data_IF_914528710233
#
_entry.id   IF_914528710233
#
_cell.length_a   1.000
_cell.length_b   1.000
_cell.length_c   1.000
_cell.angle_alpha   90.00
_cell.angle_beta   90.00
_cell.angle_gamma   90.00
#
_symmetry.space_group_name_H-M   'P 1'
#
loop_
_entity.id
_entity.type
_entity.pdbx_description
1 polymer ?
#
# COMPACT_ATOMS: atom_id res chain seq x y z
N UNK A 1 3.25 10.04 -13.54
CA UNK A 1 4.45 9.30 -13.50
C UNK A 1 4.34 8.46 -12.77
N UNK A 2 4.07 8.96 -11.03
CA UNK A 2 3.85 8.30 -9.58
C UNK A 2 3.32 6.60 -9.50
N UNK A 3 2.31 6.59 -9.96
CA UNK A 3 2.17 5.33 -10.03
C UNK A 3 2.92 4.21 -11.02
N UNK A 4 3.54 4.62 -11.91
CA UNK A 4 4.43 3.81 -12.53
C UNK A 4 5.22 2.69 -11.10
N UNK A 5 5.83 3.05 -10.35
CA UNK A 5 6.46 2.58 -9.04
C UNK A 5 5.57 2.14 -8.36
N UNK A 6 4.12 1.86 -8.57
CA UNK A 6 3.22 1.14 -7.79
C UNK A 6 2.65 -0.42 -8.51
N UNK A 7 3.32 -1.15 -8.12
CA UNK A 7 2.34 -2.73 -8.53
C UNK A 7 0.57 -2.59 -8.41
N UNK A 8 -0.12 -3.07 -8.92
CA UNK A 8 -1.42 -3.82 -8.69
C UNK A 8 -1.96 -3.08 -9.84
N UNK A 9 -3.32 -3.52 -9.55
CA UNK A 9 -4.35 -3.15 -10.74
C UNK A 9 -4.77 -1.64 -10.38
N UNK A 10 -5.41 -1.09 -11.09
CA UNK A 10 -6.13 0.17 -11.20
C UNK A 10 -7.08 0.40 -10.41
N UNK A 11 -7.91 -0.51 -10.56
CA UNK A 11 -9.59 -0.65 -9.40
C UNK A 11 -8.63 -0.57 -8.12
N UNK A 12 -7.76 -1.40 -7.61
CA UNK A 12 -6.91 -1.82 -6.02
C UNK A 12 -6.36 0.04 -6.06
N UNK A 13 -5.49 0.27 -6.81
CA UNK A 13 -5.44 1.69 -6.76
C UNK A 13 -6.31 2.73 -6.38
N UNK A 14 -7.27 2.78 -6.83
CA UNK A 14 -8.45 3.68 -6.43
C UNK A 14 -9.24 2.97 -4.74
N UNK A 15 -9.40 2.02 -4.76
CA UNK A 15 -9.50 1.45 -3.15
C UNK A 15 -8.56 2.21 -2.02
N UNK A 16 -7.34 1.95 -2.87
CA UNK A 16 -6.21 2.31 -1.21
C UNK A 16 -6.18 3.43 -2.05
N UNK A 17 -6.79 4.17 -2.34
CA UNK A 17 -6.14 5.80 -3.06
C UNK A 17 -4.56 5.74 -3.16
N UNK A 18 -4.18 4.82 -3.86
CA UNK A 18 -2.68 4.76 -3.95
C UNK A 18 -1.72 5.59 -4.37
N UNK A 19 -1.00 5.85 -3.76
CA UNK A 19 0.61 7.11 -4.16
C UNK A 19 1.49 6.85 -3.20
N UNK A 20 2.00 7.85 -4.33
CA UNK A 20 3.88 7.83 -3.66
C UNK A 20 4.18 9.56 -3.91
N UNK A 21 5.28 10.05 -3.20
CA UNK A 21 5.85 11.12 -3.69
C UNK A 21 5.44 12.48 -3.67
N UNK A 22 4.04 12.32 -2.62
CA UNK A 22 2.91 13.13 -2.57
C UNK A 22 1.92 13.43 -3.29
N UNK A 23 1.80 12.56 -4.53
CA UNK A 23 0.93 12.33 -5.52
C UNK A 23 0.09 10.72 -4.87
N UNK A 24 -1.53 11.06 -4.94
CA UNK A 24 -2.06 9.75 -5.04
C UNK A 24 -3.33 9.67 -6.28
N UNK A 25 -3.93 8.44 -6.62
CA UNK A 25 -4.73 8.59 -7.25
C UNK A 25 -6.09 9.76 -7.34
N UNK A 26 -6.44 10.09 -6.58
CA UNK A 26 -7.62 11.08 -6.25
C UNK A 26 -6.97 12.38 -7.13
N UNK A 27 -5.91 13.00 -7.26
CA UNK A 27 -5.65 13.69 -7.86
C UNK A 27 -5.76 13.71 -9.50
N UNK A 28 -5.72 12.13 -9.86
CA UNK A 28 -5.92 12.62 -11.57
C UNK A 28 -6.84 11.62 -12.04
N UNK A 29 -7.85 10.91 -10.94
CA UNK A 29 -9.40 10.49 -11.25
C UNK A 29 -10.50 11.20 -11.74
N UNK A 30 -11.10 10.75 -12.73
CA UNK A 30 -12.53 11.77 -12.73
C UNK A 30 -13.67 10.77 -12.59
N UNK A 31 -13.69 9.59 -13.24
CA UNK A 31 -14.98 8.78 -12.73
C UNK A 31 -14.03 7.71 -12.69
N UNK A 32 -15.22 6.96 -12.08
CA UNK A 32 -14.87 4.90 -12.13
C UNK A 32 -16.04 4.48 -12.84
N UNK A 33 -16.13 3.50 -13.53
CA UNK A 33 -17.60 2.38 -13.69
C UNK A 33 -17.13 1.34 -13.06
N UNK A 34 -18.11 1.04 -12.42
CA UNK A 34 -18.55 -0.42 -11.22
C UNK A 34 -19.51 -1.22 -11.32
N UNK A 35 -19.61 -2.50 -11.21
CA UNK A 35 -20.52 -3.22 -11.20
C UNK A 35 -21.02 -3.48 -9.26
N UNK A 36 -21.90 -2.74 -9.43
CA UNK A 36 -22.38 -3.03 -7.94
C UNK A 36 -22.97 -4.82 -7.86
N UNK A 37 -22.52 -5.36 -7.16
CA UNK A 37 -23.12 -6.50 -6.90
C UNK A 37 -24.42 -6.96 -6.55
N UNK A 38 -24.90 -5.81 -5.62
CA UNK A 38 -26.54 -6.28 -4.80
C UNK A 38 -27.22 -5.70 -6.25
N UNK A 39 -26.94 -5.04 -7.26
CA UNK A 39 -28.03 -4.23 -8.36
C UNK A 39 -27.84 -5.45 -9.08
N UNK A 40 -26.37 -5.96 -9.21
CA UNK A 40 -26.20 -6.53 -10.63
C UNK A 40 -26.31 -5.46 -11.90
N UNK A 41 -26.06 -4.23 -11.68
CA UNK A 41 -26.08 -3.44 -12.62
C UNK A 41 -24.56 -2.48 -12.71
N UNK A 42 -24.14 -1.94 -13.82
CA UNK A 42 -23.02 -0.97 -13.76
C UNK A 42 -23.31 0.05 -13.72
N UNK A 43 -22.69 0.84 -12.24
CA UNK A 43 -23.11 2.14 -12.12
C UNK A 43 -21.67 3.26 -12.90
N UNK A 44 -21.81 4.62 -12.76
CA UNK A 44 -20.83 5.14 -13.07
C UNK A 44 -20.68 6.39 -12.00
N UNK A 45 -19.78 6.35 -11.03
CA UNK A 45 -19.10 7.44 -9.70
C UNK A 45 -18.20 8.38 -10.27
N UNK A 46 -18.66 9.78 -9.93
CA UNK A 46 -17.86 10.82 -10.65
C UNK A 46 -16.59 10.61 -9.13
N UNK A 47 -15.48 11.40 -9.08
CA UNK A 47 -14.27 11.45 -7.98
C UNK A 47 -14.88 12.65 -7.33
N UNK A 48 -15.89 13.13 -7.34
CA UNK A 48 -16.48 14.12 -6.36
C UNK A 48 -17.49 13.24 -5.34
N UNK A 49 -17.71 12.77 -6.09
CA UNK A 49 -18.85 11.33 -5.20
C UNK A 49 -17.98 10.54 -4.34
N UNK A 50 -16.63 10.40 -4.14
CA UNK A 50 -15.77 9.69 -3.26
C UNK A 50 -14.94 10.41 -2.48
N UNK A 51 -14.92 9.77 -1.25
CA UNK A 51 -14.53 10.38 -0.38
C UNK A 51 -12.84 9.63 0.07
N UNK A 52 -12.01 10.40 -0.78
CA UNK A 52 -10.59 9.97 -0.65
C UNK A 52 -9.82 10.38 1.04
N UNK A 53 -9.35 8.95 1.34
CA UNK A 53 -8.58 9.25 2.44
C UNK A 53 -7.14 8.74 2.74
N UNK A 54 -6.26 8.70 3.23
CA UNK A 54 -4.53 7.90 3.43
C UNK A 54 -4.92 6.34 3.37
N UNK A 55 -4.84 6.15 2.06
CA UNK A 55 -4.89 4.67 2.25
C UNK A 55 -6.35 3.95 2.04
N UNK A 56 -7.28 4.79 1.69
CA UNK A 56 -8.41 4.47 1.60
C UNK A 56 -9.78 5.38 1.00
N UNK A 57 -10.68 4.77 1.25
CA UNK A 57 -12.13 5.15 0.18
C UNK A 57 -13.24 4.84 1.11
N UNK A 58 -13.99 5.68 1.04
CA UNK A 58 -15.82 5.45 1.44
C UNK A 58 -16.56 4.40 0.21
N UNK A 59 -15.91 4.36 -0.48
CA UNK A 59 -16.76 2.98 -1.77
C UNK A 59 -17.23 2.37 -0.72
N UNK A 60 -18.55 1.55 -1.07
CA UNK A 60 -19.16 -0.09 -0.90
C UNK A 60 -18.19 -0.82 -1.58
N UNK A 61 -17.89 -1.61 -0.14
CA UNK A 61 -17.24 -3.13 -0.49
C UNK A 61 -17.98 -4.13 -1.53
N UNK A 62 -19.17 -3.48 -1.70
CA UNK A 62 -19.76 -4.72 -2.81
C UNK A 62 -19.79 -3.76 -4.36
N UNK A 63 -19.03 -3.14 -4.29
CA UNK A 63 -18.43 -2.68 -6.00
C UNK A 63 -17.36 -3.37 -6.31
N UNK A 64 -17.39 -3.75 -7.71
CA UNK A 64 -16.33 -4.07 -8.22
C UNK A 64 -15.84 -3.25 -9.49
N UNK A 65 -15.08 -2.48 -9.57
CA UNK A 65 -14.31 -1.61 -10.06
C UNK A 65 -13.61 -2.36 -11.67
N UNK A 66 -14.53 -1.79 -12.89
CA UNK A 66 -14.07 -2.42 -14.23
C UNK A 66 -13.25 -1.42 -14.85
N UNK A 67 -13.88 -0.10 -14.64
CA UNK A 67 -12.94 0.77 -15.42
C UNK A 67 -12.73 1.82 -15.07
N UNK A 68 -11.61 3.30 -15.12
CA UNK A 68 -11.55 4.40 -14.72
C UNK A 68 -11.20 5.40 -15.86
N UNK A 69 -11.76 6.36 -15.68
CA UNK A 69 -11.68 7.60 -16.51
C UNK A 69 -10.05 8.33 -15.62
N UNK A 70 -9.28 8.68 -16.25
CA UNK A 70 -7.98 9.31 -15.56
C UNK A 70 -7.60 10.81 -16.19
N UNK A 71 -7.42 11.48 -15.63
CA UNK A 71 -6.86 13.10 -16.07
C UNK A 71 -5.28 12.88 -16.22
N UNK A 72 -4.57 12.64 -17.58
CA UNK A 72 -3.62 13.85 -17.87
C UNK A 72 -3.08 15.00 -18.34
N UNK A 73 -1.97 15.11 -17.85
CA UNK A 73 -1.40 17.00 -19.02
C UNK A 73 -0.28 16.44 -19.70
N UNK A 74 -0.23 17.30 -20.49
CA UNK A 74 0.61 17.64 -21.94
C UNK A 74 2.34 17.25 -21.55
N UNK A 75 2.91 16.83 -21.79
CA UNK A 75 4.34 17.05 -21.08
C UNK A 75 4.83 16.56 -22.03
N UNK A 76 6.77 16.82 -22.06
CA UNK A 76 7.90 16.60 -23.04
C UNK A 76 8.16 15.00 -22.44
N UNK A 77 8.22 14.04 -23.03
CA UNK A 77 8.44 12.12 -23.54
C UNK A 77 9.47 12.19 -22.60
N UNK A 78 10.62 12.96 -22.68
CA UNK A 78 12.12 12.72 -21.68
C UNK A 78 11.43 13.07 -20.67
N UNK A 79 11.28 14.27 -20.26
CA UNK A 79 10.77 14.69 -18.62
C UNK A 79 10.25 13.75 -18.09
N UNK A 80 9.24 13.21 -18.64
CA UNK A 80 8.01 12.63 -18.35
C UNK A 80 9.08 11.16 -17.74
N UNK A 81 9.64 10.51 -18.86
CA UNK A 81 10.56 8.99 -18.97
C UNK A 81 11.83 9.38 -17.61
N UNK A 82 12.68 10.60 -17.56
CA UNK A 82 13.39 10.79 -16.35
C UNK A 82 13.05 10.75 -14.91
N UNK A 83 11.60 11.15 -15.15
CA UNK A 83 10.78 11.02 -13.50
C UNK A 83 10.56 10.01 -13.33
N UNK A 84 10.11 9.26 -13.90
CA UNK A 84 9.84 7.61 -13.92
C UNK A 84 10.68 7.22 -13.30
N UNK A 85 11.70 7.06 -14.16
CA UNK A 85 13.53 6.55 -13.91
C UNK A 85 13.78 6.75 -12.26
N UNK A 86 13.33 7.98 -11.73
CA UNK A 86 14.29 8.71 -10.84
C UNK A 86 13.34 8.20 -9.60
N UNK A 87 12.13 8.19 -9.93
CA UNK A 87 11.17 7.07 -8.89
C UNK A 87 11.25 5.68 -8.68
N UNK A 88 11.70 5.01 -9.09
CA UNK A 88 11.73 4.04 -9.80
C UNK A 88 13.14 3.22 -9.08
N UNK A 89 14.10 4.34 -9.30
CA UNK A 89 15.44 4.08 -8.74
C UNK A 89 15.23 4.62 -7.10
N UNK A 90 14.67 5.12 -6.75
CA UNK A 90 14.49 5.68 -5.46
C UNK A 90 14.04 5.40 -4.47
N UNK A 91 12.99 4.21 -4.95
CA UNK A 91 11.80 3.27 -4.63
C UNK A 91 12.84 2.09 -4.42
N UNK A 92 14.00 1.51 -5.61
CA UNK A 92 14.54 0.58 -5.13
C UNK A 92 15.92 0.74 -4.62
N UNK A 93 16.30 2.03 -4.11
CA UNK A 93 17.25 2.02 -2.92
C UNK A 93 16.66 2.10 -1.77
N UNK A 94 15.52 2.37 -2.07
CA UNK A 94 14.95 2.65 0.11
C UNK A 94 14.19 1.33 0.70
N UNK A 95 13.25 0.70 -0.41
CA UNK A 95 12.58 -0.62 -0.42
C UNK A 95 12.92 -1.61 -1.29
N UNK A 96 13.08 -2.73 -0.39
CA UNK A 96 12.89 -4.53 -0.76
C UNK A 96 12.71 -4.25 -2.31
N UNK A 97 13.36 -5.17 -3.09
CA UNK A 97 12.99 -5.48 -4.69
C UNK A 97 13.46 -6.81 -5.01
N UNK A 98 12.56 -7.38 -5.44
CA UNK A 98 13.26 -9.07 -6.25
C UNK A 98 12.78 -10.21 -5.32
N UNK A 99 12.24 -9.90 -3.97
CA UNK A 99 11.76 -10.40 -3.14
C UNK A 99 10.30 -10.30 -2.76
N UNK A 100 9.87 -11.70 -2.30
CA UNK A 100 8.73 -11.77 -2.05
C UNK A 100 7.74 -10.92 -0.51
N UNK A 101 7.38 -9.90 -1.02
CA UNK A 101 6.80 -8.99 -0.13
C UNK A 101 5.24 -8.23 -0.71
N UNK A 102 4.49 -7.99 0.82
CA UNK A 102 2.95 -7.38 0.21
C UNK A 102 3.50 -6.01 0.49
N UNK A 103 4.31 -5.32 0.35
CA UNK A 103 4.83 -4.15 0.19
C UNK A 103 5.05 -3.48 1.71
N UNK A 104 4.82 -2.27 2.25
CA UNK A 104 4.58 -1.27 3.75
C UNK A 104 3.68 -2.61 4.51
N UNK A 105 3.89 -2.83 5.45
CA UNK A 105 2.86 -4.03 6.26
C UNK A 105 1.81 -3.11 7.17
N UNK A 106 2.39 -2.01 7.72
CA UNK A 106 1.39 -0.95 8.28
C UNK A 106 1.51 0.23 7.80
N UNK A 107 0.52 1.17 7.88
CA UNK A 107 0.24 2.38 7.76
C UNK A 107 0.77 3.56 8.30
N UNK A 108 1.47 4.20 7.82
CA UNK A 108 1.99 5.29 8.74
C UNK A 108 1.08 6.39 9.18
N UNK A 109 1.87 6.65 10.15
CA UNK A 109 0.97 7.60 11.61
C UNK A 109 0.53 9.09 11.04
N UNK A 110 1.88 9.32 10.42
CA UNK A 110 1.83 10.74 9.91
C UNK A 110 2.89 11.23 8.84
N UNK A 111 3.08 12.64 8.38
CA UNK A 111 4.13 12.52 7.46
C UNK A 111 5.89 12.39 8.63
N UNK A 112 5.71 12.42 9.71
CA UNK A 112 6.75 12.67 10.74
C UNK A 112 7.01 11.52 11.66
N UNK A 113 5.97 10.85 11.51
CA UNK A 113 6.05 9.21 12.46
C UNK A 113 5.40 8.70 11.54
N UNK A 114 6.78 7.63 11.16
CA UNK A 114 6.58 6.72 10.31
C UNK A 114 6.57 5.11 11.03
N UNK A 115 5.75 4.26 10.64
CA UNK A 115 5.57 3.19 11.05
C UNK A 115 7.01 2.30 11.02
N UNK A 116 7.72 2.31 10.51
CA UNK A 116 9.57 1.75 10.15
C UNK A 116 9.94 2.70 11.23
N UNK A 117 9.99 3.77 11.41
CA UNK A 117 10.56 4.32 12.76
C UNK A 117 10.39 3.92 13.95
N UNK A 118 8.86 3.21 14.20
CA UNK A 118 8.68 2.35 16.04
C UNK A 118 8.75 1.46 15.93
N UNK A 119 8.95 0.57 14.67
CA UNK A 119 9.13 -1.03 14.17
C UNK A 119 10.70 -0.58 15.08
N UNK A 120 11.82 0.07 14.52
CA UNK A 120 13.03 0.12 14.70
C UNK A 120 13.40 0.81 16.10
N UNK A 121 12.25 1.94 16.54
CA UNK A 121 12.69 2.23 18.31
C UNK A 121 12.42 0.74 18.90
N UNK A 122 11.49 0.02 18.83
CA UNK A 122 10.80 -1.05 19.42
C UNK A 122 11.83 -2.32 19.17
N UNK A 123 12.84 -2.65 18.41
CA UNK A 123 13.97 -3.24 18.39
C UNK A 123 13.60 -4.45 17.76
N UNK A 124 12.58 -4.37 16.56
CA UNK A 124 12.02 -5.37 16.50
C UNK A 124 12.43 -5.57 14.70
N UNK A 125 13.86 -5.13 14.71
CA UNK A 125 14.84 -5.22 13.01
C UNK A 125 14.72 -6.26 12.74
N UNK A 126 15.29 -7.49 13.63
CA UNK A 126 15.63 -8.87 13.85
C UNK A 126 14.81 -10.23 13.40
N UNK A 127 13.60 -9.43 13.74
CA UNK A 127 12.30 -10.37 13.89
C UNK A 127 11.86 -11.16 12.68
N UNK A 128 11.40 -12.70 13.31
CA UNK A 128 11.22 -13.72 12.24
C UNK A 128 9.99 -14.21 13.04
N UNK A 129 9.33 -15.45 12.18
CA UNK A 129 8.91 -16.36 12.17
C UNK A 129 8.51 -16.94 11.18
N UNK A 130 9.03 -18.62 11.36
CA UNK A 130 9.46 -19.50 10.27
C UNK A 130 10.49 -18.73 8.65
N UNK A 131 10.18 -18.54 7.66
CA UNK A 131 10.96 -18.35 6.61
C UNK A 131 10.11 -16.66 6.85
N UNK A 132 9.18 -16.10 7.48
CA UNK A 132 9.17 -14.90 7.55
C UNK A 132 9.59 -14.39 8.26
N UNK A 133 10.41 -12.77 7.71
CA UNK A 133 11.06 -11.92 8.80
C UNK A 133 10.70 -10.06 8.04
N UNK A 134 11.40 -9.33 8.95
CA UNK A 134 11.85 -8.26 8.65
C UNK A 134 12.49 -8.02 7.54
N UNK A 135 12.58 -7.38 6.81
CA UNK A 135 13.36 -6.92 6.10
C UNK A 135 14.55 -5.54 6.19
N UNK A 136 15.69 -6.55 6.10
CA UNK A 136 16.60 -5.46 6.50
C UNK A 136 17.20 -3.71 5.78
N UNK A 137 16.58 -3.77 4.96
CA UNK A 137 16.30 -2.51 4.07
C UNK A 137 15.24 -1.71 4.72
N UNK A 138 14.33 -2.50 5.09
CA UNK A 138 12.92 -1.08 5.49
C UNK A 138 11.85 -2.03 6.10
N UNK A 139 12.11 -1.54 8.15
CA UNK A 139 11.82 -2.38 8.89
C UNK A 139 10.38 -2.57 8.67
N UNK A 140 9.41 -1.54 7.84
CA UNK A 140 7.84 -1.94 7.29
C UNK A 140 7.39 -2.94 6.14
N UNK A 141 8.89 -3.78 5.71
CA UNK A 141 8.36 -4.71 4.70
C UNK A 141 8.79 -5.80 5.63
N UNK A 142 7.81 -6.75 5.57
CA UNK A 142 7.93 -7.84 5.41
C UNK A 142 7.98 -9.47 4.44
N UNK A 143 9.32 -9.72 4.57
CA UNK A 143 9.63 -10.93 3.37
C UNK A 143 9.50 -12.38 3.30
N UNK A 144 9.29 -12.87 2.50
CA UNK A 144 8.74 -14.17 2.74
C UNK A 144 10.12 -14.81 2.08
N UNK A 145 11.17 -14.75 3.01
CA UNK A 145 12.39 -15.64 2.33
C UNK A 145 12.79 -17.19 2.09
N UNK A 146 12.13 -17.31 1.89
CA UNK A 146 11.73 -19.59 1.66
C UNK A 146 10.44 -19.78 1.77
N UNK A 147 9.93 -20.46 2.15
CA UNK A 147 8.74 -21.05 2.29
C UNK A 147 7.68 -20.56 3.70
N UNK A 148 7.58 -19.30 3.61
CA UNK A 148 7.02 -18.68 4.64
C UNK A 148 5.25 -19.12 4.62
N UNK A 149 4.80 -19.52 5.37
CA UNK A 149 3.12 -19.54 5.35
C UNK A 149 2.42 -18.73 5.79
N UNK A 150 1.25 -18.15 5.21
CA UNK A 150 0.71 -17.43 5.79
C UNK A 150 0.38 -16.78 6.95
N UNK A 151 0.50 -18.03 7.76
CA UNK A 151 0.53 -17.87 9.38
C UNK A 151 1.41 -17.08 9.96
N UNK A 152 2.10 -17.72 9.66
CA UNK A 152 4.35 -17.00 9.88
C UNK A 152 4.32 -15.71 9.37
N UNK A 153 3.04 -15.21 8.47
CA UNK A 153 3.58 -13.64 8.37
C UNK A 153 2.51 -12.95 9.47
N UNK A 154 1.12 -13.38 9.66
CA UNK A 154 0.60 -12.72 10.62
C UNK A 154 1.13 -13.05 12.20
N UNK A 155 1.29 -14.15 12.59
CA UNK A 155 2.37 -14.01 13.67
C UNK A 155 3.17 -13.06 13.61
N UNK A 156 4.33 -12.78 12.84
CA UNK A 156 5.24 -11.74 12.48
C UNK A 156 3.93 -10.12 13.55
N UNK A 157 3.29 -10.55 12.22
CA UNK A 157 2.77 -8.94 12.51
C UNK A 157 2.26 -8.67 14.45
N UNK A 158 1.77 -9.74 14.28
CA UNK A 158 0.79 -9.68 15.78
C UNK A 158 2.36 -9.32 16.77
N UNK A 159 3.40 -10.04 16.67
CA UNK A 159 4.23 -9.80 17.24
C UNK A 159 5.12 -8.44 17.21
N UNK A 160 5.15 -8.18 15.90
CA UNK A 160 5.77 -6.13 16.00
C UNK A 160 4.59 -5.31 16.85
N UNK A 161 3.31 -5.86 16.45
CA UNK A 161 2.13 -5.45 17.09
C UNK A 161 2.48 -4.84 18.23
N UNK A 162 2.85 -5.84 19.40
CA UNK A 162 2.72 -5.88 20.66
C UNK A 162 3.87 -5.46 20.92
N UNK A 163 5.00 -5.63 20.34
CA UNK A 163 6.40 -5.07 20.89
C UNK A 163 6.72 -3.83 20.44
N UNK A 164 5.49 -3.55 19.59
CA UNK A 164 5.60 -1.18 19.21
C UNK A 164 4.80 -0.56 20.40
N UNK A 165 3.26 -1.23 20.55
CA UNK A 165 2.87 -1.05 21.34
C UNK A 165 2.96 -1.00 22.98
N UNK A 166 4.04 -2.06 23.45
CA UNK A 166 4.64 -1.68 24.60
C UNK A 166 5.78 -1.24 24.97
N UNK A 167 6.44 -0.43 23.50
CA UNK A 167 7.27 -0.06 23.72
C UNK A 167 7.24 1.88 23.55
N UNK A 168 6.19 1.95 22.70
CA UNK A 168 5.71 3.22 22.52
C UNK A 168 4.76 3.65 22.43
N UNK A 169 3.99 2.56 22.99
CA UNK A 169 2.40 3.14 23.46
C UNK A 169 1.33 3.38 22.25
N UNK A 170 1.94 2.89 21.23
CA UNK A 170 1.69 3.07 19.60
C UNK A 170 0.71 1.99 19.31
N UNK A 171 -0.64 1.96 18.99
CA UNK A 171 -1.18 0.89 17.98
C UNK A 171 -0.97 1.03 16.25
N UNK A 172 -0.21 -0.02 15.76
CA UNK A 172 -0.10 0.29 14.52
C UNK A 172 -1.10 -0.63 13.90
N UNK A 173 -1.57 0.32 12.52
CA UNK A 173 -2.54 -0.03 11.93
C UNK A 173 -1.97 -1.17 10.46
N UNK A 174 -2.45 -1.87 10.17
CA UNK A 174 -2.73 -2.86 8.49
C UNK A 174 -2.86 -1.47 7.81
N UNK A 175 -1.85 -1.79 6.61
CA UNK A 175 -1.81 -1.31 5.23
C UNK A 175 -2.45 -2.43 4.28
N UNK A 176 -1.85 -3.58 4.84
CA UNK A 176 -2.24 -4.66 4.07
C UNK A 176 -3.63 -5.61 4.07
N UNK A 177 -4.24 -6.24 3.35
CA UNK A 177 -5.39 -7.16 3.64
C UNK A 177 -5.11 -8.20 4.04
N UNK A 178 -5.50 -8.81 5.02
CA UNK A 178 -5.46 -10.59 4.95
C UNK A 178 -7.25 -11.19 4.30
N UNK A 179 -6.40 -11.90 3.73
CA UNK A 179 -8.18 -12.47 3.28
C UNK A 179 -7.62 -14.13 3.41
N UNK A 180 -9.28 -14.65 3.20
CA UNK A 180 -9.32 -16.15 3.81
C UNK A 180 -9.96 -16.59 4.36
N UNK A 181 -9.70 -18.27 5.00
CA UNK A 181 -11.17 -18.27 6.52
C UNK A 181 -9.60 -18.74 7.69
N UNK A 182 -9.77 -18.91 8.67
CA UNK A 182 -8.84 -19.54 9.66
C UNK A 182 -9.51 -20.78 9.93
#
# INVERSE_FOLDING_TARGET
EFLSCIPGSIGGAIIMNSGCYENDISKVLLSIRAIDKEKLSIIEIKKDDIKFSYRGTDLPDNLIIISAKLKGSKGVKEKIEKKQSDFIEKKKSSQPSQIKTCGSTFKNLSKDKKAWMLIKEAGCEDFREGDAMISRKHCNFFVNNGNAKSLDIENLINKVKKKVQEKTGVNLELEIKIVGEK
#
